data_IF_668148340566
#
_entry.id   IF_668148340566
#
_cell.length_a   1.000
_cell.length_b   1.000
_cell.length_c   1.000
_cell.angle_alpha   90.00
_cell.angle_beta   90.00
_cell.angle_gamma   90.00
#
_symmetry.space_group_name_H-M   'P 1'
#
loop_
_entity.id
_entity.type
_entity.pdbx_description
1 polymer ?
#
# COMPACT_ATOMS: atom_id res chain seq x y z
N UNK A 1 -2.82 -13.39 17.96
CA UNK A 1 -2.68 -12.96 16.63
C UNK A 1 -1.18 -12.60 16.51
N UNK A 2 -1.00 -12.96 15.40
CA UNK A 2 0.62 -12.38 15.47
C UNK A 2 0.74 -10.85 14.76
N UNK A 3 1.69 -10.44 16.09
CA UNK A 3 2.33 -9.27 15.55
C UNK A 3 2.41 -8.61 14.66
N UNK A 4 2.08 -7.36 14.53
CA UNK A 4 1.90 -6.20 13.87
C UNK A 4 3.67 -5.96 14.00
N UNK A 5 4.21 -6.50 14.84
CA UNK A 5 6.02 -6.29 14.58
C UNK A 5 6.31 -7.22 13.87
N UNK A 6 5.88 -8.36 13.70
CA UNK A 6 6.43 -9.55 13.29
C UNK A 6 6.28 -9.23 11.47
N UNK A 7 4.93 -8.84 11.24
CA UNK A 7 4.84 -8.52 10.03
C UNK A 7 5.27 -6.96 9.46
N UNK A 8 5.54 -6.34 10.06
CA UNK A 8 6.74 -5.35 10.05
C UNK A 8 8.50 -5.49 9.47
N UNK A 9 8.43 -6.30 10.90
CA UNK A 9 9.59 -7.11 10.18
C UNK A 9 10.42 -7.88 8.78
N UNK A 10 9.01 -8.54 8.52
CA UNK A 10 8.61 -9.70 6.89
C UNK A 10 9.05 -8.09 5.94
N UNK A 11 8.14 -7.31 6.06
CA UNK A 11 8.54 -6.20 5.45
C UNK A 11 9.54 -5.26 5.22
N UNK A 12 10.06 -4.69 5.75
CA UNK A 12 11.70 -4.66 6.61
C UNK A 12 12.69 -5.61 5.76
N UNK A 13 12.52 -6.72 6.10
CA UNK A 13 13.05 -7.75 4.90
C UNK A 13 12.58 -7.96 3.39
N UNK A 14 11.73 -7.61 3.51
CA UNK A 14 12.01 -7.47 1.83
C UNK A 14 11.74 -5.78 1.17
N UNK A 15 12.06 -5.26 1.69
CA UNK A 15 12.75 -3.17 1.33
C UNK A 15 13.96 -4.00 1.11
N UNK A 16 14.68 -4.10 2.21
CA UNK A 16 15.90 -5.17 2.25
C UNK A 16 15.92 -5.73 1.05
N UNK A 17 15.68 -6.93 0.89
CA UNK A 17 16.01 -7.25 -0.62
C UNK A 17 16.03 -6.72 -2.08
N UNK A 18 14.87 -5.64 -1.82
CA UNK A 18 14.39 -4.86 -2.85
C UNK A 18 15.64 -3.90 -3.17
N UNK A 19 16.16 -3.16 -2.36
CA UNK A 19 17.54 -2.68 -2.53
C UNK A 19 18.61 -3.16 -3.05
N UNK A 20 18.91 -4.49 -1.97
CA UNK A 20 20.14 -5.02 -3.11
C UNK A 20 19.64 -5.57 -4.27
N UNK A 21 18.43 -5.71 -5.04
CA UNK A 21 18.18 -6.46 -6.09
C UNK A 21 18.02 -5.62 -7.07
N UNK A 22 17.55 -4.39 -6.61
CA UNK A 22 17.87 -3.00 -7.56
C UNK A 22 19.29 -2.74 -8.37
N UNK A 23 19.92 -3.35 -8.18
CA UNK A 23 21.16 -3.40 -9.02
C UNK A 23 21.18 -4.14 -10.36
N UNK A 24 20.16 -5.44 -10.40
CA UNK A 24 20.20 -6.09 -11.45
C UNK A 24 18.70 -6.31 -11.68
N UNK A 25 17.68 -5.65 -10.78
CA UNK A 25 16.56 -6.19 -11.34
C UNK A 25 15.75 -4.69 -11.34
N UNK A 26 14.24 -4.67 -12.39
CA UNK A 26 13.38 -3.40 -12.18
C UNK A 26 12.47 -3.58 -11.51
N UNK A 27 11.78 -3.11 -10.37
CA UNK A 27 10.44 -3.01 -9.77
C UNK A 27 9.74 -2.84 -10.46
N UNK A 28 8.76 -3.98 -10.24
CA UNK A 28 7.50 -3.84 -11.13
C UNK A 28 6.18 -3.39 -10.32
N UNK A 29 6.13 -3.97 -9.11
CA UNK A 29 5.37 -3.49 -8.15
C UNK A 29 5.46 -4.45 -6.70
N UNK A 30 5.19 -3.46 -5.45
CA UNK A 30 4.21 -2.43 -5.78
C UNK A 30 4.52 -1.31 -5.82
N UNK A 31 6.19 -1.06 -5.48
CA UNK A 31 6.70 0.42 -5.84
C UNK A 31 5.94 0.70 -7.77
N UNK A 32 5.89 1.85 -7.56
CA UNK A 32 6.09 2.85 -9.21
C UNK A 32 7.26 3.69 -9.21
N UNK A 33 8.24 3.01 -8.84
CA UNK A 33 9.43 3.81 -8.94
C UNK A 33 10.78 3.42 -8.60
N UNK A 34 11.80 3.14 -8.93
CA UNK A 34 12.97 2.95 -9.13
C UNK A 34 13.99 3.47 -7.97
N UNK A 35 14.10 4.10 -7.52
CA UNK A 35 14.56 5.03 -6.30
C UNK A 35 15.03 4.13 -5.15
N UNK A 36 15.51 5.01 -4.01
CA UNK A 36 15.54 4.32 -2.68
C UNK A 36 14.12 4.06 -2.12
N UNK A 37 13.98 3.63 -1.43
CA UNK A 37 12.48 2.73 -0.73
C UNK A 37 12.27 3.93 0.14
N UNK A 38 11.11 4.91 0.09
CA UNK A 38 10.88 5.92 1.44
C UNK A 38 11.30 5.40 2.50
N UNK A 39 10.58 4.35 2.76
CA UNK A 39 10.14 3.36 4.30
C UNK A 39 11.88 3.67 4.67
N UNK A 40 12.98 3.63 3.92
CA UNK A 40 14.18 3.97 4.52
C UNK A 40 14.62 4.93 5.13
N UNK A 41 13.38 6.66 4.78
CA UNK A 41 14.06 7.38 5.37
C UNK A 41 14.00 7.60 6.84
N UNK A 42 14.52 8.68 7.56
CA UNK A 42 14.27 9.11 8.78
C UNK A 42 12.95 9.08 9.58
N UNK A 43 12.13 8.55 10.37
CA UNK A 43 10.82 8.76 11.13
C UNK A 43 9.62 7.83 10.33
N UNK A 44 10.33 6.27 9.60
CA UNK A 44 9.74 5.77 9.04
C UNK A 44 9.90 4.00 9.60
N UNK A 45 10.27 4.10 11.08
CA UNK A 45 10.97 2.85 11.58
C UNK A 45 9.76 2.29 12.06
N UNK A 46 8.69 2.80 12.10
CA UNK A 46 7.33 1.73 12.47
C UNK A 46 6.71 1.74 11.14
N UNK A 47 6.79 2.16 10.66
CA UNK A 47 6.17 1.92 9.16
C UNK A 47 6.61 1.00 8.39
N UNK A 48 5.37 0.47 7.50
CA UNK A 48 6.15 -0.70 6.92
C UNK A 48 4.98 -0.81 5.42
N UNK A 49 5.12 -1.08 4.21
CA UNK A 49 4.85 -1.29 2.83
C UNK A 49 4.13 -2.65 3.11
N UNK A 50 2.97 -2.51 2.98
CA UNK A 50 1.96 -3.56 3.26
C UNK A 50 0.25 -3.28 2.23
N UNK A 51 -0.30 -4.04 2.11
CA UNK A 51 -1.46 -4.28 1.52
C UNK A 51 -2.48 -5.48 2.40
N UNK A 52 -4.00 -5.22 1.87
CA UNK A 52 -4.80 -6.17 2.35
C UNK A 52 -5.65 -6.82 0.42
N UNK A 53 -5.04 -8.52 0.61
CA UNK A 53 -5.79 -8.89 0.08
C UNK A 53 -7.62 -9.26 0.77
N UNK A 54 -8.19 -8.89 -0.80
CA UNK A 54 -9.56 -9.49 -0.40
C UNK A 54 -9.82 -11.04 0.61
N UNK A 55 -10.03 -10.91 1.35
CA UNK A 55 -10.49 -12.58 1.90
C UNK A 55 -11.47 -13.09 1.07
N UNK A 56 -11.24 -14.89 1.47
CA UNK A 56 -12.41 -15.51 0.16
C UNK A 56 -13.47 -15.72 1.50
N UNK A 57 -14.47 -15.71 0.92
CA UNK A 57 -16.09 -15.36 1.22
C UNK A 57 -15.48 -16.53 2.58
N UNK A 58 -15.85 -17.68 2.26
CA UNK A 58 -15.97 -18.84 3.17
C UNK A 58 -15.61 -18.51 4.69
N UNK A 59 -14.06 -18.20 4.63
CA UNK A 59 -13.97 -17.13 5.84
C UNK A 59 -14.94 -16.37 7.15
N UNK A 60 -15.91 -16.14 5.90
CA UNK A 60 -17.32 -15.78 6.89
C UNK A 60 -18.30 -16.43 7.15
N UNK A 61 -18.40 -17.89 6.48
CA UNK A 61 -19.14 -18.84 6.63
C UNK A 61 -19.09 -19.82 7.05
N UNK A 62 -18.02 -20.59 6.90
CA UNK A 62 -17.36 -22.18 7.33
C UNK A 62 -16.63 -22.03 8.65
N UNK A 63 -17.60 -22.56 9.19
CA UNK A 63 -16.54 -23.26 10.62
C UNK A 63 -15.35 -23.84 10.58
N UNK A 64 -15.06 -24.23 9.96
CA UNK A 64 -13.65 -25.06 9.72
C UNK A 64 -12.64 -24.06 9.38
N UNK A 65 -13.11 -22.86 8.46
CA UNK A 65 -11.97 -21.70 8.51
C UNK A 65 -11.84 -20.52 10.05
N UNK A 66 -12.70 -20.58 10.64
CA UNK A 66 -13.02 -19.89 11.78
C UNK A 66 -12.06 -20.56 12.66
N UNK A 67 -12.16 -21.91 12.79
CA UNK A 67 -11.23 -22.96 13.86
C UNK A 67 -9.89 -23.00 13.58
N UNK A 68 -9.74 -23.24 12.10
CA UNK A 68 -8.23 -23.36 11.69
C UNK A 68 -7.14 -21.60 12.02
N UNK A 69 -8.30 -20.75 11.68
CA UNK A 69 -7.59 -19.15 12.22
C UNK A 69 -7.49 -19.01 13.75
N UNK A 70 -8.14 -19.78 14.53
CA UNK A 70 -7.55 -19.61 16.14
C UNK A 70 -6.92 -20.01 16.40
N UNK A 71 -6.35 -21.63 15.58
CA UNK A 71 -5.27 -22.41 16.14
C UNK A 71 -3.96 -21.97 15.27
N UNK A 72 -4.17 -21.47 14.33
CA UNK A 72 -2.78 -20.99 13.69
C UNK A 72 -2.97 -19.64 14.41
N UNK A 73 -3.55 -18.77 15.00
CA UNK A 73 -3.54 -17.91 16.01
C UNK A 73 -3.33 -16.33 14.14
N UNK A 74 -3.94 -16.54 12.89
CA UNK A 74 -4.18 -16.07 12.14
C UNK A 74 -5.87 -15.11 12.13
N UNK A 75 -5.82 -14.02 11.88
CA UNK A 75 -7.14 -13.54 12.04
C UNK A 75 -7.58 -13.55 10.34
N UNK A 76 -8.03 -14.58 9.45
CA UNK A 76 -8.41 -14.80 8.57
C UNK A 76 -9.00 -13.43 7.43
N UNK A 77 -9.55 -12.80 8.51
CA UNK A 77 -10.58 -11.87 7.94
C UNK A 77 -9.63 -10.48 7.52
N UNK A 78 -8.49 -10.52 7.90
CA UNK A 78 -7.69 -9.55 7.36
C UNK A 78 -6.26 -10.14 7.18
N UNK A 79 -6.09 -10.09 6.06
CA UNK A 79 -5.01 -10.34 5.17
C UNK A 79 -4.15 -9.55 4.77
N UNK A 80 -3.09 -8.72 5.48
CA UNK A 80 -1.62 -7.82 5.02
C UNK A 80 -0.93 -8.72 4.49
N UNK A 81 -0.44 -7.90 3.56
CA UNK A 81 0.70 -8.66 2.86
C UNK A 81 1.20 -7.41 2.61
N UNK A 82 2.73 -8.07 2.54
CA UNK A 82 4.18 -7.30 2.05
C UNK A 82 4.55 -7.94 0.55
N UNK A 83 4.73 -7.73 -1.13
CA UNK A 83 4.72 -8.23 -2.17
C UNK A 83 6.23 -7.71 -2.48
N UNK A 84 7.13 -8.10 -3.09
CA UNK A 84 7.81 -7.77 -4.51
C UNK A 84 7.75 -8.42 -5.57
N UNK A 85 7.49 -7.75 -7.04
CA UNK A 85 7.37 -8.08 -8.02
C UNK A 85 8.68 -7.55 -8.93
N UNK A 86 9.29 -8.36 -9.31
CA UNK A 86 10.91 -7.48 -10.04
C UNK A 86 11.14 -8.18 -11.13
N UNK A 87 11.45 -7.24 -12.55
CA UNK A 87 11.80 -8.15 -13.67
C UNK A 87 13.02 -7.67 -14.29
N UNK A 88 14.34 -8.51 -14.78
CA UNK A 88 14.99 -8.15 -15.23
C UNK A 88 15.04 -7.54 -16.44
N UNK A 89 14.31 -7.80 -17.30
CA UNK A 89 13.83 -7.44 -18.30
C UNK A 89 13.18 -6.44 -18.74
N UNK A 90 12.02 -5.90 -17.99
CA UNK A 90 11.77 -4.57 -17.95
C UNK A 90 12.53 -3.28 -18.04
N UNK A 91 12.50 -2.31 -18.73
CA UNK A 91 12.84 -1.13 -18.82
C UNK A 91 13.16 -0.88 -17.70
N UNK A 92 14.72 -0.11 -17.52
CA UNK A 92 14.46 0.83 -16.05
C UNK A 92 12.91 1.80 -16.23
N UNK A 93 12.86 2.30 -17.41
CA UNK A 93 11.25 2.93 -17.88
C UNK A 93 10.02 2.55 -17.93
N UNK A 94 9.87 1.26 -17.38
CA UNK A 94 8.58 0.76 -16.98
C UNK A 94 7.86 1.11 -15.94
N UNK A 95 8.49 1.95 -14.90
CA UNK A 95 8.07 2.38 -13.68
C UNK A 95 7.84 4.36 -14.39
N UNK A 96 8.79 4.70 -15.15
CA UNK A 96 9.15 5.89 -15.84
C UNK A 96 8.22 6.23 -17.21
N UNK A 97 7.11 5.19 -17.50
CA UNK A 97 5.95 5.27 -17.94
C UNK A 97 4.71 5.39 -17.63
N UNK A 98 4.69 5.56 -16.33
CA UNK A 98 3.51 5.94 -15.31
C UNK A 98 3.35 7.33 -15.47
N UNK A 99 2.19 7.96 -15.36
CA UNK A 99 1.99 9.64 -15.48
C UNK A 99 2.42 10.34 -14.02
N UNK A 100 2.89 11.07 -14.23
CA UNK A 100 3.26 12.22 -13.43
C UNK A 100 2.08 12.17 -12.42
N UNK A 101 2.06 12.26 -11.18
CA UNK A 101 1.21 11.97 -9.39
C UNK A 101 1.20 10.67 -9.20
N UNK A 102 1.61 9.44 -10.02
CA UNK A 102 1.40 8.50 -9.67
C UNK A 102 1.83 7.75 -8.81
N UNK A 103 1.06 7.53 -7.78
CA UNK A 103 1.49 7.02 -6.04
C UNK A 103 0.91 5.43 -5.94
N UNK A 104 1.33 4.84 -4.78
CA UNK A 104 0.78 3.60 -4.59
C UNK A 104 0.22 3.71 -3.00
N UNK A 105 -0.97 3.99 -3.00
CA UNK A 105 -1.57 3.87 -1.17
C UNK A 105 -1.13 2.51 -0.67
N UNK A 106 -0.42 2.93 0.54
CA UNK A 106 0.34 1.80 1.48
C UNK A 106 -0.72 1.80 2.72
N UNK A 107 -1.03 0.50 3.36
CA UNK A 107 -2.03 0.06 3.83
C UNK A 107 -3.28 0.47 3.80
N UNK A 108 -4.14 0.87 4.93
CA UNK A 108 -5.23 1.41 4.81
C UNK A 108 -5.44 2.62 4.85
N UNK A 109 -6.60 3.59 4.64
CA UNK A 109 -7.01 4.58 4.84
C UNK A 109 -7.24 5.06 6.15
N UNK A 110 -7.08 5.97 7.11
CA UNK A 110 -7.56 6.98 8.66
C UNK A 110 -8.56 7.51 8.12
N UNK A 111 -9.47 6.94 8.40
CA UNK A 111 -11.11 7.79 8.03
C UNK A 111 -11.35 8.78 9.08
N UNK A 112 -11.83 10.09 9.17
CA UNK A 112 -11.85 10.66 9.85
C UNK A 112 -13.45 11.47 9.67
N UNK A 113 -13.64 12.26 10.22
CA UNK A 113 -15.12 13.25 10.02
C UNK A 113 -14.51 14.30 8.84
N UNK A 114 -15.26 13.76 7.63
CA UNK A 114 -15.10 14.45 6.32
C UNK A 114 -13.68 15.09 5.83
N UNK A 115 -12.84 13.92 6.04
CA UNK A 115 -11.56 14.20 5.62
C UNK A 115 -10.85 12.36 5.80
N UNK A 116 -10.05 12.00 5.07
CA UNK A 116 -8.78 10.77 5.68
C UNK A 116 -7.60 11.49 5.47
N UNK A 117 -6.58 10.51 5.95
CA UNK A 117 -5.58 10.96 5.57
C UNK A 117 -4.78 9.38 4.91
N UNK A 118 -4.05 9.81 4.30
CA UNK A 118 -3.55 8.25 3.26
C UNK A 118 -2.22 7.98 3.37
N UNK A 119 -1.39 7.53 3.51
CA UNK A 119 0.51 7.25 3.50
C UNK A 119 0.34 6.67 1.97
N UNK A 120 1.20 7.53 1.07
CA UNK A 120 1.44 6.92 -0.03
C UNK A 120 2.80 7.20 -0.41
N UNK A 121 3.52 6.38 -1.35
CA UNK A 121 4.65 6.20 -1.96
C UNK A 121 4.48 6.42 -3.30
N UNK A 122 5.68 7.22 -3.35
CA UNK A 122 6.30 7.74 -5.27
C UNK A 122 7.77 7.71 -5.02
N UNK A 123 8.15 8.12 -5.78
CA UNK A 123 9.65 8.51 -6.22
C UNK A 123 10.37 9.42 -5.19
N UNK A 124 9.12 10.10 -4.94
CA UNK A 124 9.81 10.94 -3.67
C UNK A 124 10.09 10.44 -2.04
N UNK A 125 9.23 9.40 -1.91
CA UNK A 125 9.55 8.75 -1.31
C UNK A 125 7.68 8.43 -0.35
N UNK A 126 7.85 7.87 1.01
CA UNK A 126 6.32 7.98 1.67
C UNK A 126 5.71 8.80 2.17
N UNK A 127 4.87 9.63 1.86
CA UNK A 127 3.99 10.72 2.25
C UNK A 127 2.55 10.73 3.30
N UNK A 128 2.47 11.60 4.22
CA UNK A 128 0.90 11.33 4.79
C UNK A 128 0.41 12.50 3.86
N UNK A 129 -0.82 12.25 2.92
CA UNK A 129 -1.35 13.03 2.25
C UNK A 129 -2.72 13.37 2.97
N UNK A 130 -3.93 14.61 3.07
CA UNK A 130 -5.24 13.87 3.20
C UNK A 130 -5.95 14.62 2.07
N UNK A 131 -7.26 13.79 1.93
CA UNK A 131 -7.92 13.89 1.11
C UNK A 131 -9.34 14.20 1.95
N UNK A 132 -10.55 15.11 1.03
CA UNK A 132 -11.72 15.42 2.07
C UNK A 132 -12.57 15.17 0.91
N UNK A 133 -13.26 14.90 1.76
CA UNK A 133 -15.18 14.65 1.33
C UNK A 133 -15.43 15.63 0.52
N UNK A 134 -14.79 16.94 0.66
CA UNK A 134 -15.57 17.77 -0.79
C UNK A 134 -14.80 17.76 -1.85
N UNK A 135 -13.92 16.98 -2.04
CA UNK A 135 -13.13 16.60 -3.24
C UNK A 135 -13.88 16.11 -3.95
N UNK A 136 -14.29 14.67 -3.64
CA UNK A 136 -15.19 13.94 -4.22
C UNK A 136 -15.86 12.87 -3.09
N UNK A 137 -16.99 13.50 -2.78
CA UNK A 137 -17.90 12.74 -2.03
C UNK A 137 -18.06 10.79 -2.45
N UNK A 138 -18.23 10.67 -4.02
CA UNK A 138 -18.31 9.46 -4.32
C UNK A 138 -17.36 8.61 -3.92
N UNK A 139 -15.85 8.79 -4.07
CA UNK A 139 -14.44 8.10 -3.86
C UNK A 139 -14.16 8.15 -2.61
N UNK A 140 -14.66 9.46 -1.52
CA UNK A 140 -14.70 9.34 -0.33
C UNK A 140 -15.40 8.04 0.59
N UNK A 141 -16.95 7.50 -0.43
CA UNK A 141 -17.89 6.68 0.52
C UNK A 141 -17.28 5.03 0.05
N UNK A 142 -16.64 5.34 -1.11
CA UNK A 142 -15.55 3.87 -2.01
C UNK A 142 -14.48 3.47 -0.70
N UNK A 143 -13.60 4.93 -0.39
CA UNK A 143 -13.04 4.14 0.71
C UNK A 143 -13.81 3.89 1.99
N UNK A 144 -14.39 4.31 2.66
CA UNK A 144 -15.54 3.79 3.53
C UNK A 144 -16.12 2.40 3.48
N UNK A 145 -16.04 2.15 2.41
CA UNK A 145 -16.31 0.66 2.33
C UNK A 145 -14.93 -0.10 1.73
N UNK A 146 -13.69 0.44 2.02
CA UNK A 146 -12.45 -0.20 1.53
C UNK A 146 -12.97 -0.65 -0.40
N UNK A 147 -13.39 0.05 -1.17
CA UNK A 147 -13.96 -0.54 -2.58
C UNK A 147 -12.33 0.42 -3.36
N UNK A 148 -11.32 0.74 -2.89
CA UNK A 148 -10.84 1.42 -3.74
C UNK A 148 -9.35 0.57 -3.97
N UNK A 149 -8.87 1.18 -5.39
CA UNK A 149 -7.57 0.40 -5.73
C UNK A 149 -6.06 1.15 -5.23
N UNK A 150 -5.04 0.79 -4.88
CA UNK A 150 -3.91 1.31 -4.49
C UNK A 150 -3.38 2.23 -5.36
N UNK A 151 -3.45 1.40 -6.54
CA UNK A 151 -2.73 2.50 -7.70
C UNK A 151 -3.75 3.69 -8.18
N UNK A 152 -3.51 4.70 -7.53
CA UNK A 152 -3.55 6.39 -8.32
C UNK A 152 -2.70 7.26 -8.64
N UNK A 153 -3.92 8.05 -9.01
CA UNK A 153 -2.74 9.21 -10.01
C UNK A 153 -3.47 10.50 -9.08
N UNK A 154 -2.61 11.26 -8.75
CA UNK A 154 -3.38 12.43 -7.62
C UNK A 154 -2.51 14.37 -8.02
N UNK A 155 -3.86 15.01 -7.98
CA UNK A 155 -2.90 16.19 -8.16
C UNK A 155 -2.96 16.60 -6.41
N UNK A 156 -2.09 17.44 -6.24
CA UNK A 156 -1.72 17.98 -5.31
C UNK A 156 -1.70 19.94 -4.88
N UNK A 157 -2.09 19.62 -3.62
CA UNK A 157 -1.57 21.77 -3.40
C UNK A 157 -1.26 21.42 -2.23
N UNK A 158 -0.35 21.57 -1.35
CA UNK A 158 0.72 21.21 -0.45
C UNK A 158 0.64 19.73 -0.15
N UNK A 159 -0.43 19.49 1.26
CA UNK A 159 -0.49 18.14 1.49
C UNK A 159 -1.53 17.63 0.98
N UNK A 160 -2.62 18.57 0.47
CA UNK A 160 -3.85 17.90 0.10
C UNK A 160 -4.29 18.01 -1.29
N UNK A 161 -4.99 16.49 -1.65
CA UNK A 161 -5.45 15.80 -2.80
C UNK A 161 -5.95 16.59 -3.39
N UNK A 162 -6.16 17.42 -4.04
CA UNK A 162 -6.89 18.13 -4.69
C UNK A 162 -7.72 17.41 -6.34
N UNK A 163 -7.12 16.48 -6.48
CA UNK A 163 -7.87 15.31 -7.42
C UNK A 163 -7.25 14.38 -7.59
N UNK A 164 -8.02 13.21 -7.51
CA UNK A 164 -7.29 11.59 -7.72
C UNK A 164 -8.22 10.77 -9.04
N UNK A 165 -7.45 10.00 -9.18
CA UNK A 165 -8.61 8.66 -10.18
C UNK A 165 -7.72 7.83 -9.73
N UNK A 166 -8.32 6.56 -9.90
CA UNK A 166 -7.33 5.11 -9.86
C UNK A 166 -6.98 4.87 -11.27
N UNK A 167 -5.63 3.95 -11.38
CA UNK A 167 -4.94 3.33 -12.38
C UNK A 167 -5.11 1.68 -12.39
#
# INVERSE_FOLDING_TARGET
THSTAEARSASQRLVQAREKLRATFHPVAPCTHCEGCGLLAPGHEQDWCHFFATPPSEVYTDGEWVRFGREMGIDLRSLPLSYLVLDRRAPASASSSLPDGTVRVVGRHRLYKGHAQLDACDASGVHERRFTKRTDPAFFRAMNKHRTGTLQQWTLDGNEVTSLKEL
#
